data_IF_430897308041
#
_entry.id   IF_430897308041
#
_cell.length_a   1.000
_cell.length_b   1.000
_cell.length_c   1.000
_cell.angle_alpha   90.00
_cell.angle_beta   90.00
_cell.angle_gamma   90.00
#
_symmetry.space_group_name_H-M   'P 1'
#
loop_
_entity.id
_entity.type
_entity.pdbx_description
1 polymer ?
#
# COMPACT_ATOMS: atom_id res chain seq x y z
N UNK A 1 -29.27 77.54 23.46
CA UNK A 1 -29.79 77.22 25.21
C UNK A 1 -30.37 75.83 25.38
N UNK A 2 -29.67 75.49 26.15
CA UNK A 2 -29.30 75.03 27.02
C UNK A 2 -28.17 74.28 27.24
N UNK A 3 -27.16 74.27 28.59
CA UNK A 3 -26.14 73.41 29.45
C UNK A 3 -26.52 72.51 30.23
N UNK A 4 -26.56 71.57 30.37
CA UNK A 4 -26.77 70.90 31.66
C UNK A 4 -25.03 69.76 31.34
N UNK A 5 -24.54 69.97 32.58
CA UNK A 5 -22.98 69.49 32.79
C UNK A 5 -23.58 68.55 34.06
N UNK A 6 -22.88 67.08 34.34
CA UNK A 6 -22.78 66.09 35.24
C UNK A 6 -21.94 65.80 35.20
N UNK A 7 -21.10 65.78 36.49
CA UNK A 7 -19.93 65.06 37.36
C UNK A 7 -20.10 63.91 37.69
N UNK A 8 -19.21 62.87 36.64
CA UNK A 8 -19.03 61.48 37.47
C UNK A 8 -17.56 61.39 37.83
N UNK A 9 -17.58 61.48 38.68
CA UNK A 9 -15.99 60.91 39.24
C UNK A 9 -15.78 59.63 38.97
N UNK A 10 -14.65 58.88 38.26
CA UNK A 10 -14.20 57.72 38.04
C UNK A 10 -14.11 57.42 39.43
N UNK A 11 -14.96 56.10 39.85
CA UNK A 11 -14.20 55.34 41.03
C UNK A 11 -13.43 54.39 40.75
N UNK A 12 -12.15 54.63 41.13
CA UNK A 12 -10.72 53.37 41.01
C UNK A 12 -11.44 52.45 41.26
N UNK A 13 -11.45 51.42 40.49
CA UNK A 13 -11.81 49.78 40.92
C UNK A 13 -10.70 49.39 41.87
N UNK A 14 -11.13 48.89 43.26
CA UNK A 14 -10.13 48.29 44.14
C UNK A 14 -10.03 46.93 43.70
N UNK A 15 -8.45 46.92 43.53
CA UNK A 15 -7.88 45.72 42.78
C UNK A 15 -7.93 44.50 44.24
N UNK A 16 -8.64 43.91 44.13
CA UNK A 16 -8.74 42.82 44.78
C UNK A 16 -7.50 41.87 44.96
N UNK A 17 -6.17 42.58 45.55
CA UNK A 17 -5.11 41.48 46.22
C UNK A 17 -5.42 39.85 45.99
N UNK A 18 -5.16 39.14 45.16
CA UNK A 18 -4.98 38.16 44.95
C UNK A 18 -4.03 37.53 45.98
N UNK A 19 -4.17 36.50 46.36
CA UNK A 19 -2.89 35.98 47.24
C UNK A 19 -2.31 35.15 46.25
N UNK A 20 -0.66 35.82 46.46
CA UNK A 20 0.52 35.18 46.01
C UNK A 20 0.88 33.97 46.63
N UNK A 21 -0.04 32.92 46.01
CA UNK A 21 0.33 31.57 46.43
C UNK A 21 1.71 30.99 45.98
N UNK A 22 2.51 30.91 47.19
CA UNK A 22 3.65 30.66 46.40
C UNK A 22 3.59 29.22 46.52
N UNK A 23 3.76 28.79 45.10
CA UNK A 23 3.53 27.82 44.46
C UNK A 23 5.27 27.23 44.12
N UNK A 24 5.91 26.88 45.46
CA UNK A 24 7.27 26.06 44.73
C UNK A 24 7.32 24.97 43.40
N UNK A 25 7.91 25.36 42.79
CA UNK A 25 8.42 24.56 41.79
C UNK A 25 8.31 23.27 42.09
N UNK A 26 7.72 22.35 41.53
CA UNK A 26 7.81 21.07 42.38
C UNK A 26 9.31 20.51 41.64
N UNK A 27 10.00 20.23 42.23
CA UNK A 27 11.39 19.99 42.15
C UNK A 27 10.97 19.06 40.42
N UNK A 28 11.71 19.25 39.22
CA UNK A 28 11.94 18.77 37.92
C UNK A 28 11.57 17.59 37.81
N UNK A 29 12.29 16.27 38.90
CA UNK A 29 12.68 15.35 39.57
C UNK A 29 11.09 14.58 39.95
N UNK A 30 10.45 15.10 40.50
CA UNK A 30 9.03 14.75 41.26
C UNK A 30 7.91 14.76 40.00
N UNK A 31 8.43 15.81 38.67
CA UNK A 31 7.24 15.52 37.26
C UNK A 31 7.76 14.51 36.62
N UNK A 32 9.32 14.21 36.87
CA UNK A 32 10.10 13.26 35.88
C UNK A 32 9.20 11.70 36.54
N UNK A 33 8.94 11.38 37.66
CA UNK A 33 8.73 10.14 38.18
C UNK A 33 7.37 10.42 37.67
N UNK A 34 6.72 11.28 37.88
CA UNK A 34 5.35 10.90 38.13
C UNK A 34 5.35 11.07 36.49
N UNK A 35 5.82 11.49 35.34
CA UNK A 35 5.00 10.57 34.35
C UNK A 35 6.24 9.26 33.60
N UNK A 36 7.17 8.95 34.56
CA UNK A 36 7.58 7.65 33.85
C UNK A 36 6.30 6.62 34.71
N UNK A 37 6.05 6.56 35.74
CA UNK A 37 4.86 5.85 36.60
C UNK A 37 3.51 5.92 35.45
N UNK A 38 3.25 7.16 34.79
CA UNK A 38 2.12 7.30 33.46
C UNK A 38 2.25 6.45 32.91
N UNK A 39 3.78 6.87 32.34
CA UNK A 39 4.19 6.14 30.67
C UNK A 39 4.11 4.31 31.18
N UNK A 40 4.59 4.12 32.47
CA UNK A 40 4.66 2.44 32.45
C UNK A 40 3.12 2.09 32.69
N UNK A 41 2.55 2.56 33.41
CA UNK A 41 0.67 2.52 33.21
C UNK A 41 0.09 1.95 32.25
N UNK A 42 0.45 3.00 31.29
CA UNK A 42 -0.10 3.06 29.71
C UNK A 42 0.40 2.09 28.68
N UNK A 43 1.59 1.45 29.12
CA UNK A 43 2.36 0.51 28.52
C UNK A 43 1.96 -1.11 28.91
N UNK A 44 1.46 -1.17 30.24
CA UNK A 44 0.89 -2.24 30.92
C UNK A 44 -0.41 -2.43 30.46
N UNK A 45 -1.15 -1.54 30.20
CA UNK A 45 -2.44 -1.64 29.15
C UNK A 45 -2.21 -2.07 28.11
N UNK A 46 -1.20 -2.05 27.47
CA UNK A 46 -1.34 -1.96 25.81
C UNK A 46 -0.59 -3.81 26.16
N UNK A 47 -0.12 -3.92 26.61
CA UNK A 47 0.36 -5.82 26.51
C UNK A 47 -0.42 -6.23 27.30
N UNK A 48 -1.42 -6.01 28.05
CA UNK A 48 -2.56 -6.91 28.69
C UNK A 48 -3.76 -7.05 27.68
N UNK A 49 -3.90 -5.74 26.73
CA UNK A 49 -4.56 -6.21 25.69
C UNK A 49 -4.85 -7.15 24.41
N UNK A 50 -6.13 -7.69 24.62
CA UNK A 50 -5.99 -8.61 23.66
C UNK A 50 -5.31 -8.66 22.43
N UNK A 51 -6.50 -7.74 21.60
CA UNK A 51 -5.99 -7.26 20.21
C UNK A 51 -4.57 -6.70 20.33
N UNK A 52 -4.20 -6.49 20.97
CA UNK A 52 -2.55 -6.24 20.74
C UNK A 52 -1.83 -7.41 21.23
N UNK A 53 -2.09 -8.52 21.87
CA UNK A 53 -1.54 -9.61 21.92
C UNK A 53 -1.41 -10.64 20.69
N UNK A 54 -2.81 -10.67 19.81
CA UNK A 54 -3.07 -11.27 18.82
C UNK A 54 -2.07 -10.64 17.42
N UNK A 55 -2.11 -9.08 17.35
CA UNK A 55 -1.05 -8.63 16.62
C UNK A 55 0.37 -9.07 16.88
N UNK A 56 0.75 -9.32 18.36
CA UNK A 56 2.39 -9.81 18.14
C UNK A 56 1.98 -10.94 17.94
N UNK A 57 1.18 -12.05 17.97
CA UNK A 57 1.05 -13.25 17.81
C UNK A 57 1.02 -13.14 16.20
N UNK A 58 0.24 -12.75 15.46
CA UNK A 58 0.21 -12.15 14.07
C UNK A 58 1.16 -12.14 13.24
N UNK A 59 2.31 -10.73 13.88
CA UNK A 59 3.91 -10.35 13.38
C UNK A 59 4.71 -11.47 13.61
N UNK A 60 4.66 -12.60 14.78
CA UNK A 60 5.69 -13.87 15.25
C UNK A 60 5.64 -14.47 13.73
N UNK A 61 4.04 -15.11 13.91
CA UNK A 61 3.83 -16.05 12.70
C UNK A 61 4.47 -15.62 11.13
N UNK A 62 4.26 -14.22 11.11
CA UNK A 62 4.67 -14.00 9.69
C UNK A 62 6.32 -13.74 9.45
N UNK A 63 6.65 -13.23 10.63
CA UNK A 63 8.50 -13.07 10.52
C UNK A 63 8.61 -13.35 12.03
N UNK A 64 10.01 -14.11 12.65
CA UNK A 64 10.81 -14.12 13.89
C UNK A 64 11.58 -12.72 14.29
N UNK A 65 11.82 -12.14 13.22
CA UNK A 65 12.48 -11.36 12.70
C UNK A 65 12.19 -9.79 14.19
N UNK A 66 13.29 -9.90 15.17
CA UNK A 66 12.55 -9.02 16.16
C UNK A 66 13.06 -7.32 15.69
N UNK A 67 13.95 -7.53 14.34
CA UNK A 67 14.35 -5.92 13.69
C UNK A 67 12.93 -5.69 13.51
N UNK A 68 12.14 -6.73 12.79
CA UNK A 68 10.42 -6.22 12.11
C UNK A 68 9.97 -5.24 13.27
N UNK A 69 9.93 -6.05 14.56
CA UNK A 69 9.26 -6.01 15.63
C UNK A 69 9.49 -4.35 16.32
N UNK A 70 10.79 -4.14 16.05
CA UNK A 70 11.82 -2.80 16.60
C UNK A 70 11.28 -2.06 16.15
N UNK A 71 11.11 -2.11 14.76
CA UNK A 71 10.80 -0.85 13.39
C UNK A 71 9.27 -0.40 13.39
N UNK A 72 8.33 -1.63 13.57
CA UNK A 72 6.71 -0.92 13.98
C UNK A 72 6.71 -0.51 15.30
N UNK A 73 7.59 -0.68 16.76
CA UNK A 73 7.44 0.09 17.64
C UNK A 73 7.59 1.24 17.64
N UNK A 74 9.23 1.56 16.56
CA UNK A 74 9.92 2.67 16.64
C UNK A 74 8.89 3.86 16.02
N UNK A 75 8.23 3.47 15.11
CA UNK A 75 7.43 4.01 13.89
C UNK A 75 5.94 4.52 14.74
N UNK A 76 5.56 3.47 15.99
CA UNK A 76 4.35 4.34 16.56
C UNK A 76 5.01 4.89 17.81
N UNK A 77 6.16 5.03 18.21
CA UNK A 77 6.66 5.41 19.30
C UNK A 77 6.77 7.10 18.50
N UNK A 78 7.23 7.06 17.45
CA UNK A 78 7.73 8.15 16.64
C UNK A 78 6.01 9.33 15.93
N UNK A 79 4.87 8.46 15.99
CA UNK A 79 4.20 8.92 15.65
C UNK A 79 3.34 9.83 16.52
N UNK A 80 3.91 9.70 17.84
CA UNK A 80 2.80 10.68 19.14
C UNK A 80 3.02 11.69 18.79
N UNK A 81 2.33 12.64 19.47
CA UNK A 81 2.20 13.92 19.40
C UNK A 81 1.72 14.66 20.82
N UNK A 82 1.87 15.54 20.74
CA UNK A 82 1.77 16.51 22.01
C UNK A 82 -0.18 16.36 22.19
N UNK A 83 -1.03 16.27 21.43
CA UNK A 83 -2.69 16.01 21.22
C UNK A 83 -2.58 14.40 21.66
N UNK A 84 -1.67 13.86 21.48
CA UNK A 84 -2.04 12.38 21.59
C UNK A 84 -0.37 11.59 22.03
N UNK A 85 -0.38 11.71 23.07
CA UNK A 85 0.88 11.28 23.54
C UNK A 85 1.09 9.73 23.95
N UNK A 86 0.04 8.96 24.13
CA UNK A 86 -0.22 7.74 24.32
C UNK A 86 -0.23 6.88 23.36
N UNK A 87 1.04 5.60 23.26
CA UNK A 87 0.39 4.62 22.57
C UNK A 87 -1.12 4.03 22.97
N UNK A 88 -1.51 3.41 21.44
CA UNK A 88 -2.83 2.66 21.14
C UNK A 88 -2.63 1.36 20.30
N UNK A 89 -3.42 0.81 20.56
CA UNK A 89 -3.68 -0.40 19.26
C UNK A 89 -3.35 -0.01 18.42
N UNK A 90 -4.21 0.96 17.73
CA UNK A 90 -4.98 1.74 16.63
C UNK A 90 -3.29 2.51 16.11
N UNK A 91 -2.73 2.95 16.95
CA UNK A 91 -1.46 3.70 16.42
C UNK A 91 -0.16 2.53 15.77
N UNK A 92 -0.39 1.42 16.57
CA UNK A 92 0.79 0.26 16.23
C UNK A 92 0.12 -0.37 15.26
N UNK A 93 -1.33 -0.98 14.81
CA UNK A 93 -2.12 -1.34 13.46
C UNK A 93 -1.71 -0.58 12.21
N UNK A 94 -1.96 0.86 12.40
CA UNK A 94 -1.54 1.91 11.60
C UNK A 94 0.05 1.69 11.28
N UNK A 95 0.99 1.59 12.19
CA UNK A 95 2.16 1.28 11.48
C UNK A 95 2.79 0.01 11.30
N UNK A 96 2.34 -1.33 11.44
CA UNK A 96 1.94 -2.26 10.58
C UNK A 96 1.53 -2.06 9.33
N UNK A 97 0.75 -1.21 9.39
CA UNK A 97 0.26 -1.05 8.09
C UNK A 97 0.82 -0.42 7.12
N UNK A 98 1.82 0.44 7.42
CA UNK A 98 2.91 1.01 6.78
C UNK A 98 4.07 0.58 6.51
N UNK A 99 4.50 -0.48 7.66
CA UNK A 99 5.62 -1.28 7.49
C UNK A 99 5.33 -2.85 6.88
N UNK A 100 4.60 -3.37 7.28
CA UNK A 100 4.34 -5.10 7.28
C UNK A 100 3.53 -4.96 6.18
N UNK A 101 2.87 -4.07 5.89
CA UNK A 101 2.16 -4.34 4.21
C UNK A 101 3.27 -4.20 3.39
N UNK A 102 3.41 -4.55 2.57
CA UNK A 102 3.80 -4.68 1.61
C UNK A 102 2.55 -4.13 1.07
N UNK A 103 2.86 -2.73 0.27
CA UNK A 103 1.62 -2.35 -0.46
C UNK A 103 2.18 -2.91 -1.86
N UNK A 104 2.39 -4.19 -2.09
CA UNK A 104 3.00 -4.53 -3.29
C UNK A 104 2.33 -4.18 -4.02
N UNK A 105 2.62 -3.38 -5.02
CA UNK A 105 2.14 -2.67 -6.31
C UNK A 105 0.63 -1.52 -6.60
N UNK A 106 1.09 -0.49 -5.57
CA UNK A 106 -0.48 -0.04 -6.13
C UNK A 106 -0.49 0.82 -6.97
N UNK A 107 0.40 0.60 -8.26
CA UNK A 107 0.73 1.31 -9.79
C UNK A 107 -0.01 -0.11 -10.10
N UNK A 108 -0.22 -0.99 -9.68
CA UNK A 108 -1.16 -2.06 -10.73
C UNK A 108 -2.25 -1.23 -10.94
N UNK A 109 -3.05 -0.38 -10.47
CA UNK A 109 -4.27 0.27 -10.62
C UNK A 109 -4.18 0.69 -11.74
N UNK A 110 -3.00 1.73 -11.92
CA UNK A 110 -2.94 2.31 -12.62
C UNK A 110 -2.27 2.43 -14.51
N UNK A 111 -1.81 0.68 -13.93
CA UNK A 111 -1.24 0.07 -15.42
C UNK A 111 -2.48 0.30 -16.65
N UNK A 112 -2.05 0.36 -17.64
CA UNK A 112 -1.98 0.57 -19.03
C UNK A 112 -2.13 -1.36 -19.33
N UNK A 113 -3.73 -1.12 -20.33
CA UNK A 113 -4.42 -2.25 -21.19
C UNK A 113 -3.02 -2.95 -21.21
N UNK A 114 -1.36 -2.91 -22.07
CA UNK A 114 -0.81 -3.82 -22.33
C UNK A 114 -0.18 -4.49 -21.43
N UNK A 115 -0.10 -3.51 -20.03
CA UNK A 115 0.71 -4.38 -18.80
C UNK A 115 -0.41 -5.23 -18.04
N UNK A 116 -1.57 -5.44 -17.95
CA UNK A 116 -2.58 -5.75 -17.23
C UNK A 116 -3.01 -6.97 -18.47
N UNK A 117 -2.53 -6.94 -19.63
CA UNK A 117 -2.76 -7.81 -20.63
C UNK A 117 -1.84 -9.18 -20.26
N UNK A 118 -0.32 -8.67 -20.78
CA UNK A 118 0.37 -9.41 -20.07
C UNK A 118 0.75 -9.88 -18.56
N UNK A 119 -0.32 -9.25 -17.73
CA UNK A 119 -0.50 -9.97 -16.14
C UNK A 119 -1.66 -10.94 -15.85
N UNK A 120 -2.79 -10.45 -16.95
CA UNK A 120 -3.25 -11.95 -17.38
C UNK A 120 -2.89 -12.87 -17.46
N UNK A 121 -1.92 -12.87 -18.68
CA UNK A 121 -1.52 -13.51 -19.69
C UNK A 121 -0.51 -14.33 -18.73
N UNK A 122 0.88 -13.86 -17.83
CA UNK A 122 1.26 -14.90 -16.68
C UNK A 122 0.55 -15.86 -15.87
N UNK A 123 -1.00 -15.07 -15.27
CA UNK A 123 -1.42 -16.06 -14.29
C UNK A 123 -2.24 -17.41 -15.61
N UNK A 124 -2.27 -16.90 -16.38
CA UNK A 124 -2.88 -18.07 -16.76
C UNK A 124 -1.96 -19.45 -17.55
N UNK A 125 -0.82 -18.86 -17.66
CA UNK A 125 0.70 -19.73 -17.95
C UNK A 125 0.62 -20.23 -16.39
N UNK A 126 0.38 -19.45 -15.22
CA UNK A 126 0.55 -19.96 -14.09
C UNK A 126 -0.22 -21.05 -13.71
N UNK A 127 -1.96 -20.66 -13.94
CA UNK A 127 -2.59 -21.53 -13.80
C UNK A 127 -2.09 -22.87 -14.55
N UNK A 128 -1.76 -23.70 -15.49
CA UNK A 128 -0.96 -24.31 -16.14
C UNK A 128 0.32 -25.42 -15.40
N UNK A 129 0.99 -24.74 -14.59
CA UNK A 129 1.46 -25.13 -13.82
C UNK A 129 3.03 -24.76 -14.25
N UNK A 130 3.14 -23.96 -15.04
CA UNK A 130 3.98 -23.21 -14.94
C UNK A 130 4.80 -21.55 -14.31
N UNK A 131 5.45 -21.92 -13.20
CA UNK A 131 5.59 -20.78 -11.82
C UNK A 131 7.22 -19.97 -13.08
N UNK A 132 7.70 -19.95 -13.95
CA UNK A 132 8.43 -19.05 -14.73
C UNK A 132 7.98 -19.54 -16.25
N UNK A 133 8.60 -18.34 -17.28
CA UNK A 133 7.47 -17.67 -18.15
C UNK A 133 8.66 -16.63 -18.95
N UNK A 134 8.73 -17.14 -19.88
CA UNK A 134 9.31 -16.08 -20.96
C UNK A 134 8.38 -15.00 -22.09
N UNK A 135 8.98 -13.93 -22.44
CA UNK A 135 8.19 -13.03 -22.82
C UNK A 135 7.48 -13.76 -24.41
N UNK A 136 7.89 -14.80 -25.09
CA UNK A 136 7.63 -15.30 -26.08
C UNK A 136 5.91 -16.12 -25.92
N UNK A 137 6.13 -17.17 -24.89
CA UNK A 137 5.32 -17.47 -23.75
C UNK A 137 4.17 -16.65 -23.85
N UNK A 138 4.58 -15.35 -23.17
CA UNK A 138 3.23 -14.47 -22.91
C UNK A 138 2.64 -14.23 -24.32
N UNK A 139 3.32 -13.99 -25.49
CA UNK A 139 2.90 -13.59 -26.59
C UNK A 139 1.91 -14.31 -27.33
N UNK A 140 2.53 -15.63 -26.99
CA UNK A 140 1.75 -16.84 -27.33
C UNK A 140 -0.03 -17.24 -26.72
N UNK A 141 0.50 -16.73 -25.56
CA UNK A 141 -1.22 -16.51 -24.71
C UNK A 141 -1.92 -15.93 -25.10
N UNK A 142 -1.43 -14.50 -25.14
CA UNK A 142 -2.15 -13.51 -26.03
C UNK A 142 -2.85 -13.76 -27.21
N UNK A 143 -1.68 -14.42 -28.14
CA UNK A 143 -2.41 -14.57 -29.55
C UNK A 143 -3.15 -15.95 -29.27
N UNK A 144 -3.32 -16.63 -28.76
CA UNK A 144 -4.13 -17.85 -28.40
C UNK A 144 -5.97 -16.94 -27.89
N UNK A 145 -6.22 -16.62 -27.18
CA UNK A 145 -7.28 -15.42 -26.82
C UNK A 145 -7.96 -14.58 -28.06
N UNK A 146 -6.76 -13.75 -28.64
CA UNK A 146 -7.34 -13.30 -29.45
C UNK A 146 -7.22 -13.39 -30.95
N UNK A 147 -7.05 -15.04 -31.24
CA UNK A 147 -6.77 -15.33 -32.51
C UNK A 147 -5.33 -15.22 -32.94
N UNK A 148 -4.49 -16.31 -33.96
CA UNK A 148 -3.84 -15.45 -35.15
C UNK A 148 -3.46 -14.15 -35.95
N UNK A 149 -4.40 -13.90 -36.20
CA UNK A 149 -4.42 -12.19 -37.03
C UNK A 149 -4.15 -11.07 -35.94
N UNK A 150 -4.24 -11.32 -34.67
CA UNK A 150 -4.19 -10.14 -33.41
C UNK A 150 -3.03 -9.29 -33.29
N UNK A 151 -1.98 -9.58 -34.12
CA UNK A 151 -0.59 -9.33 -33.78
C UNK A 151 -0.15 -8.19 -34.93
N UNK A 152 -0.58 -8.32 -36.53
CA UNK A 152 -0.53 -8.35 -37.66
C UNK A 152 -0.93 -7.10 -38.28
N UNK A 153 -2.06 -6.39 -37.80
CA UNK A 153 -2.31 -5.23 -38.01
C UNK A 153 -3.46 -4.64 -37.08
N UNK A 154 -2.99 -3.19 -36.65
CA UNK A 154 -2.96 -2.06 -36.07
C UNK A 154 -4.88 -1.77 -36.46
N UNK A 155 -6.11 -1.50 -35.72
CA UNK A 155 -7.06 -1.37 -35.09
C UNK A 155 -7.92 -1.40 -36.27
N UNK A 156 -8.93 -2.37 -36.61
CA UNK A 156 -10.16 -2.01 -36.97
C UNK A 156 -11.14 -2.48 -36.45
N UNK A 157 -12.19 -1.24 -35.85
CA UNK A 157 -13.21 -1.19 -34.74
C UNK A 157 -14.53 -2.22 -35.60
N UNK A 158 -14.33 -3.29 -35.68
CA UNK A 158 -15.54 -4.40 -36.46
C UNK A 158 -16.80 -3.63 -35.85
N UNK A 159 -17.83 -3.06 -35.82
CA UNK A 159 -18.86 -2.71 -35.48
C UNK A 159 -19.96 -4.23 -35.32
N UNK A 160 -20.21 -4.03 -33.61
CA UNK A 160 -21.79 -4.76 -33.70
C UNK A 160 -21.90 -6.04 -32.90
N UNK A 161 -20.32 -6.62 -32.71
CA UNK A 161 -20.26 -7.94 -31.59
C UNK A 161 -19.61 -7.54 -30.68
N UNK A 162 -20.08 -7.86 -29.19
CA UNK A 162 -19.18 -7.21 -28.25
C UNK A 162 -17.82 -7.24 -27.99
N UNK A 163 -17.99 -6.02 -27.26
CA UNK A 163 -16.01 -5.53 -27.35
C UNK A 163 -15.24 -7.16 -26.94
N UNK A 164 -14.39 -7.27 -27.84
CA UNK A 164 -12.98 -8.32 -27.46
C UNK A 164 -11.89 -7.77 -26.88
N UNK A 165 -11.32 -8.56 -27.03
CA UNK A 165 -9.56 -7.89 -26.32
C UNK A 165 -9.34 -7.67 -27.39
N UNK A 166 -8.26 -5.79 -27.08
CA UNK A 166 -8.05 -5.34 -27.87
C UNK A 166 -6.38 -5.46 -28.17
N UNK A 167 -6.25 -5.69 -29.95
CA UNK A 167 -5.11 -5.93 -30.43
C UNK A 167 -3.89 -4.95 -30.19
N UNK A 168 -2.74 -5.43 -29.78
CA UNK A 168 -1.64 -4.90 -29.39
C UNK A 168 -0.38 -5.12 -30.30
N UNK A 169 -0.19 -3.99 -30.93
CA UNK A 169 1.11 -4.92 -31.51
C UNK A 169 2.82 -5.42 -30.16
N UNK A 170 2.94 -6.57 -31.26
CA UNK A 170 4.36 -7.05 -30.34
C UNK A 170 4.69 -5.79 -29.89
N UNK A 171 5.79 -5.22 -30.88
CA UNK A 171 6.58 -4.09 -29.95
C UNK A 171 6.58 -3.61 -28.82
N UNK A 172 4.74 -3.10 -28.54
CA UNK A 172 4.15 -2.11 -27.63
C UNK A 172 3.58 -3.58 -26.23
N UNK A 173 3.87 -4.50 -26.96
CA UNK A 173 4.22 -5.54 -25.69
C UNK A 173 5.16 -5.77 -24.97
N UNK A 174 6.21 -5.45 -25.74
CA UNK A 174 7.76 -5.80 -25.64
C UNK A 174 8.74 -4.59 -24.46
N UNK A 175 7.81 -3.20 -24.80
CA UNK A 175 7.24 -2.29 -24.35
C UNK A 175 6.33 -1.99 -22.63
N UNK A 176 6.14 -2.85 -22.75
CA UNK A 176 5.33 -3.05 -21.77
C UNK A 176 5.80 -4.18 -20.74
N UNK A 177 6.43 -4.88 -20.95
CA UNK A 177 7.29 -5.75 -20.34
C UNK A 177 8.37 -5.31 -19.37
N UNK A 178 9.21 -4.52 -20.31
CA UNK A 178 10.19 -3.60 -19.98
C UNK A 178 9.97 -3.06 -18.62
N UNK A 179 8.54 -2.23 -18.94
CA UNK A 179 8.39 -1.46 -18.21
C UNK A 179 7.77 -2.37 -16.49
N UNK A 180 7.30 -3.35 -16.66
CA UNK A 180 6.67 -4.36 -15.66
C UNK A 180 7.75 -5.45 -14.99
N UNK A 181 9.06 -5.46 -16.21
CA UNK A 181 10.52 -5.42 -15.56
C UNK A 181 11.00 -4.22 -14.78
N UNK A 182 11.30 -3.14 -14.83
CA UNK A 182 11.73 -2.04 -14.45
C UNK A 182 10.97 -2.01 -13.05
N UNK A 183 9.64 -2.35 -13.22
CA UNK A 183 8.75 -2.07 -11.93
C UNK A 183 9.16 -3.12 -10.64
N UNK A 184 9.82 -3.99 -11.11
CA UNK A 184 9.93 -5.08 -10.28
C UNK A 184 8.58 -6.41 -10.20
N UNK A 185 7.32 -5.92 -11.34
CA UNK A 185 6.78 -6.62 -11.39
C UNK A 185 6.96 -7.98 -11.81
N UNK A 186 7.70 -7.65 -12.90
CA UNK A 186 8.57 -9.69 -13.46
C UNK A 186 9.75 -9.67 -12.57
N UNK A 187 10.86 -10.33 -12.35
CA UNK A 187 11.87 -10.35 -11.79
C UNK A 187 12.42 -11.89 -12.59
N UNK A 188 13.71 -11.74 -12.82
CA UNK A 188 14.51 -12.90 -13.33
C UNK A 188 14.35 -13.98 -12.38
N UNK A 189 14.09 -14.99 -13.29
CA UNK A 189 14.13 -16.46 -12.05
C UNK A 189 15.54 -17.56 -12.07
N UNK A 190 15.80 -17.17 -12.64
CA UNK A 190 17.75 -17.32 -12.32
C UNK A 190 18.74 -16.75 -13.11
N UNK A 191 19.94 -16.86 -13.48
CA UNK A 191 21.26 -16.10 -13.52
C UNK A 191 20.98 -16.26 -15.20
N UNK A 192 21.21 -14.87 -16.23
CA UNK A 192 20.46 -15.25 -17.58
C UNK A 192 22.34 -15.54 -18.04
N UNK A 193 22.37 -16.27 -18.66
CA UNK A 193 23.50 -16.26 -19.89
C UNK A 193 23.49 -15.37 -20.76
N UNK A 194 24.73 -14.91 -21.17
CA UNK A 194 24.60 -13.60 -21.74
C UNK A 194 25.00 -14.21 -22.98
N UNK A 195 24.55 -15.38 -23.51
CA UNK A 195 23.97 -16.39 -24.62
C UNK A 195 23.04 -16.32 -25.38
N UNK A 196 22.00 -15.59 -24.09
CA UNK A 196 20.26 -15.71 -24.01
C UNK A 196 19.76 -14.80 -24.44
N UNK A 197 18.89 -14.95 -25.83
CA UNK A 197 18.29 -13.75 -26.45
C UNK A 197 17.71 -13.39 -25.45
N UNK A 198 17.17 -12.21 -25.09
CA UNK A 198 16.11 -11.82 -24.25
C UNK A 198 14.85 -11.86 -23.91
N UNK A 199 14.13 -12.59 -25.38
CA UNK A 199 12.81 -12.84 -25.62
C UNK A 199 12.30 -14.44 -25.12
N UNK A 200 13.70 -15.16 -24.66
CA UNK A 200 13.65 -16.21 -24.04
C UNK A 200 14.41 -16.32 -22.74
N UNK A 201 15.11 -15.03 -21.79
CA UNK A 201 15.03 -14.72 -20.80
C UNK A 201 14.02 -15.34 -19.86
N UNK A 202 13.99 -15.83 -18.86
CA UNK A 202 13.36 -16.49 -17.95
C UNK A 202 13.00 -15.73 -16.29
N UNK A 203 11.50 -15.69 -16.46
CA UNK A 203 11.00 -14.76 -15.46
C UNK A 203 9.61 -15.67 -14.42
N UNK A 204 9.79 -14.72 -13.39
CA UNK A 204 8.36 -15.06 -12.35
C UNK A 204 7.48 -13.94 -12.15
N UNK A 205 6.54 -13.67 -12.13
CA UNK A 205 5.57 -13.26 -11.71
C UNK A 205 5.83 -11.94 -10.10
N UNK A 206 5.27 -11.57 -9.58
CA UNK A 206 5.62 -11.61 -8.14
C UNK A 206 4.23 -10.97 -7.15
N UNK A 207 3.54 -10.49 -8.25
CA UNK A 207 1.87 -9.83 -7.80
C UNK A 207 1.41 -11.38 -8.00
N UNK A 208 0.49 -11.35 -6.67
CA UNK A 208 -0.66 -12.93 -6.42
C UNK A 208 -1.79 -12.07 -7.96
N UNK A 209 -2.80 -13.28 -7.76
CA UNK A 209 -3.74 -13.78 -8.18
C UNK A 209 -4.55 -12.30 -8.13
N UNK A 210 -4.97 -11.91 -6.52
CA UNK A 210 -5.64 -11.30 -6.27
C UNK A 210 -5.22 -9.49 -6.44
N UNK A 211 -3.79 -9.34 -6.84
CA UNK A 211 -2.99 -8.46 -6.93
C UNK A 211 -3.94 -8.05 -8.76
N UNK A 212 -3.37 -9.24 -9.44
CA UNK A 212 -3.85 -8.92 -10.61
C UNK A 212 -5.32 -9.17 -11.20
N UNK A 213 -6.06 -9.50 -10.33
CA UNK A 213 -7.61 -9.10 -10.05
C UNK A 213 -8.10 -7.74 -10.04
N UNK A 214 -7.62 -7.31 -8.90
CA UNK A 214 -7.92 -5.49 -8.62
C UNK A 214 -7.78 -4.78 -9.78
N UNK A 215 -6.02 -5.21 -10.21
CA UNK A 215 -5.71 -4.33 -11.74
C UNK A 215 -6.91 -4.66 -13.07
N UNK A 216 -6.84 -6.06 -12.89
CA UNK A 216 -8.18 -6.06 -14.38
C UNK A 216 -9.46 -5.09 -13.89
N UNK A 217 -10.03 -5.35 -12.78
CA UNK A 217 -11.18 -4.83 -11.98
C UNK A 217 -11.05 -3.21 -12.43
N UNK A 218 -10.07 -2.67 -11.85
CA UNK A 218 -9.58 -0.98 -11.79
C UNK A 218 -9.50 -0.60 -13.59
N UNK A 219 -9.20 -1.43 -14.68
CA UNK A 219 -9.72 -1.19 -16.03
C UNK A 219 -10.23 -1.12 -16.43
N UNK A 220 -11.32 -1.80 -16.06
CA UNK A 220 -12.67 -1.59 -16.37
C UNK A 220 -13.17 -2.74 -17.75
N UNK A 221 -12.28 -2.77 -17.93
CA UNK A 221 -12.77 -4.33 -19.79
C UNK A 221 -13.40 -5.14 -19.48
N UNK A 222 -14.57 -5.34 -19.40
CA UNK A 222 -15.18 -7.09 -19.98
C UNK A 222 -14.69 -7.63 -20.34
N UNK A 223 -14.00 -7.49 -21.42
CA UNK A 223 -13.47 -8.61 -21.83
C UNK A 223 -12.52 -8.90 -21.27
N UNK A 224 -11.75 -8.53 -20.73
CA UNK A 224 -10.53 -8.64 -20.04
C UNK A 224 -10.80 -8.95 -18.34
N UNK A 225 -11.77 -8.92 -17.73
CA UNK A 225 -12.24 -9.48 -17.22
C UNK A 225 -12.58 -10.91 -17.25
N UNK A 226 -13.55 -11.50 -18.58
CA UNK A 226 -14.25 -12.78 -18.46
C UNK A 226 -13.04 -13.62 -19.05
N UNK A 227 -11.91 -12.88 -19.80
CA UNK A 227 -10.70 -13.83 -20.27
C UNK A 227 -9.62 -14.07 -18.64
N UNK A 228 -9.76 -12.83 -18.06
CA UNK A 228 -9.03 -13.58 -16.85
C UNK A 228 -9.80 -14.84 -15.65
N UNK A 229 -10.98 -14.64 -15.89
CA UNK A 229 -11.94 -15.74 -15.19
C UNK A 229 -11.85 -17.24 -15.85
N UNK A 230 -11.83 -17.15 -17.22
CA UNK A 230 -11.81 -18.62 -18.23
C UNK A 230 -11.02 -19.03 -17.80
N UNK A 231 -9.53 -18.63 -17.58
CA UNK A 231 -8.23 -19.22 -17.13
C UNK A 231 -9.09 -20.30 -15.71
N UNK A 232 -9.57 -19.86 -14.72
CA UNK A 232 -9.75 -20.62 -13.76
C UNK A 232 -10.28 -22.03 -13.82
N UNK A 233 -11.17 -21.92 -14.57
CA UNK A 233 -12.15 -23.49 -15.31
C UNK A 233 -11.54 -24.36 -15.71
N UNK A 234 -10.15 -24.70 -16.10
CA UNK A 234 -9.42 -25.89 -16.62
C UNK A 234 -8.58 -26.74 -15.95
#
# INVERSE_FOLDING_TARGET
MSSIAISGRPEKPRLLSTPKKNRKPASITTQADSWCTTWKDSIDRIITDRQFKQILEDIFDLSRDVRLLLRILSAAVASLTPSSPWLTVGTISRSIQSQCAPLPFIFLQELEYPCVALLVATQHIHDRGHDVFTFKMLCDEIKRELGNEAITKALVQVQGRGFGLIRVPESVLEAAFERLVAHNVLVLAGPASSSTRRAYVKYRCVPDRSDIKEAVERLGHSAMKRWFVQGASN
#
